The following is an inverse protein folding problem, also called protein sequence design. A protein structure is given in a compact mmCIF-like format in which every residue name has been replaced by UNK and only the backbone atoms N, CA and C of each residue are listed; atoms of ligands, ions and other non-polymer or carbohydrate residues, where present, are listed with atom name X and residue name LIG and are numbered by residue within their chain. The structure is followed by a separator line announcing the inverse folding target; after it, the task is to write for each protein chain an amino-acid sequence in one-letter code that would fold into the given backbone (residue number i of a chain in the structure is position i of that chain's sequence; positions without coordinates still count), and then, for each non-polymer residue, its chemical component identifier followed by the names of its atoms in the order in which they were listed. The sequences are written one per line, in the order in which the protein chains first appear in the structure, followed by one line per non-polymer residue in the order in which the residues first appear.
data_IF_637900781116
#
_entry.id   IF_637900781116
#
_cell.length_a   1.000
_cell.length_b   1.000
_cell.length_c   1.000
_cell.angle_alpha   90.00
_cell.angle_beta   90.00
_cell.angle_gamma   90.00
#
_symmetry.space_group_name_H-M   'P 1'
#
loop_
_entity.id
_entity.type
_entity.pdbx_description
1 polymer ?
#
# COMPACT_ATOMS: atom_id res chain seq x y z
N UNK A 1 -39.62 13.00 -19.36
CA UNK A 1 -38.69 13.72 -20.90
C UNK A 1 -38.47 15.07 -20.94
N UNK A 2 -39.45 16.25 -20.53
CA UNK A 2 -39.75 17.66 -20.40
C UNK A 2 -38.93 17.94 -19.09
N UNK A 3 -39.30 17.44 -18.26
CA UNK A 3 -38.21 17.65 -16.38
C UNK A 3 -36.71 17.20 -16.77
N UNK A 4 -36.28 16.14 -17.33
CA UNK A 4 -35.41 15.60 -17.49
C UNK A 4 -33.91 16.90 -18.03
N UNK A 5 -35.02 16.96 -19.73
CA UNK A 5 -34.47 18.25 -20.78
C UNK A 5 -34.15 19.50 -19.84
N UNK A 6 -34.96 20.46 -19.04
CA UNK A 6 -35.22 21.30 -18.51
C UNK A 6 -33.97 21.29 -17.43
N UNK A 7 -34.21 20.25 -16.57
CA UNK A 7 -32.76 20.09 -15.67
C UNK A 7 -31.79 20.28 -16.55
N UNK A 8 -31.26 19.59 -17.63
CA UNK A 8 -30.20 19.31 -17.88
C UNK A 8 -29.41 21.14 -18.62
N UNK A 9 -30.60 21.31 -19.15
CA UNK A 9 -30.38 22.63 -19.87
C UNK A 9 -29.85 23.83 -18.56
N UNK A 10 -30.19 23.62 -17.58
CA UNK A 10 -30.43 24.60 -16.06
C UNK A 10 -29.29 24.36 -15.26
N UNK A 11 -28.75 23.47 -15.06
CA UNK A 11 -28.49 22.71 -14.89
C UNK A 11 -26.92 23.22 -14.00
N UNK A 12 -26.05 23.44 -15.49
CA UNK A 12 -25.03 24.39 -15.65
C UNK A 12 -25.04 25.38 -14.99
N UNK A 13 -25.88 26.47 -15.28
CA UNK A 13 -26.03 27.38 -14.38
C UNK A 13 -26.24 27.81 -13.52
N UNK A 14 -27.06 26.77 -13.10
CA UNK A 14 -27.46 26.95 -11.23
C UNK A 14 -26.04 26.28 -10.74
N UNK A 15 -25.00 25.31 -10.93
CA UNK A 15 -24.34 24.80 -10.76
C UNK A 15 -23.19 26.04 -10.88
N UNK A 16 -22.67 26.97 -11.68
CA UNK A 16 -21.85 27.96 -11.81
C UNK A 16 -22.31 28.98 -10.64
N UNK A 17 -23.84 29.28 -10.68
CA UNK A 17 -23.81 30.20 -9.59
C UNK A 17 -24.10 29.85 -8.08
N UNK A 18 -24.05 28.98 -7.84
CA UNK A 18 -23.52 28.04 -6.88
C UNK A 18 -22.42 27.51 -6.58
N UNK A 19 -21.72 28.12 -6.45
CA UNK A 19 -20.03 27.40 -6.59
C UNK A 19 -19.70 26.47 -4.93
N UNK A 20 -20.08 27.47 -4.01
CA UNK A 20 -19.94 26.22 -2.76
C UNK A 20 -20.50 24.85 -2.14
N UNK A 21 -21.76 24.98 -3.32
CA UNK A 21 -22.88 23.96 -3.24
C UNK A 21 -21.76 22.62 -4.19
N UNK A 22 -21.42 23.41 -5.39
CA UNK A 22 -21.43 22.86 -6.48
C UNK A 22 -20.03 21.97 -6.06
N UNK A 23 -18.84 22.71 -5.34
CA UNK A 23 -17.79 21.90 -4.55
C UNK A 23 -18.04 21.07 -3.77
N UNK A 24 -19.00 21.00 -2.97
CA UNK A 24 -19.10 20.49 -1.76
C UNK A 24 -19.62 18.79 -2.29
N UNK A 25 -20.78 19.22 -3.55
CA UNK A 25 -21.48 17.83 -4.04
C UNK A 25 -20.14 17.39 -5.39
N UNK A 26 -19.06 18.00 -5.50
CA UNK A 26 -17.91 17.25 -6.14
C UNK A 26 -16.90 16.28 -5.38
N UNK A 27 -17.16 17.00 -3.77
CA UNK A 27 -15.88 16.16 -2.84
C UNK A 27 -16.77 15.32 -2.60
N UNK A 28 -18.33 14.79 -2.37
CA UNK A 28 -18.53 13.60 -2.04
C UNK A 28 -18.64 12.73 -3.04
N UNK A 29 -18.81 13.59 -4.13
CA UNK A 29 -18.87 12.17 -5.40
C UNK A 29 -17.37 12.16 -5.62
N UNK A 30 -16.80 12.28 -5.90
CA UNK A 30 -15.58 12.09 -5.07
C UNK A 30 -15.24 10.78 -4.16
N UNK A 31 -15.75 11.17 -2.98
CA UNK A 31 -15.47 10.23 -1.64
C UNK A 31 -15.92 9.46 -2.10
N UNK A 32 -16.86 9.04 -2.84
CA UNK A 32 -18.41 8.05 -3.04
C UNK A 32 -17.52 7.36 -4.36
N UNK A 33 -16.91 7.95 -5.23
CA UNK A 33 -16.17 7.07 -6.11
C UNK A 33 -14.80 6.23 -5.37
N UNK A 34 -14.20 7.14 -4.58
CA UNK A 34 -12.71 6.73 -4.30
C UNK A 34 -13.51 5.03 -3.29
N UNK A 35 -15.01 5.25 -2.17
CA UNK A 35 -15.44 4.28 -1.40
C UNK A 35 -15.61 3.18 -2.81
N UNK A 36 -16.20 3.47 -3.37
CA UNK A 36 -16.68 2.34 -4.37
C UNK A 36 -15.58 1.58 -5.31
N UNK A 37 -14.59 2.30 -5.43
CA UNK A 37 -13.45 1.64 -6.15
C UNK A 37 -12.58 1.12 -4.93
N UNK A 38 -12.41 1.45 -3.58
CA UNK A 38 -11.91 0.66 -2.67
C UNK A 38 -12.70 -0.80 -2.22
N UNK A 39 -13.95 -0.98 -2.45
CA UNK A 39 -14.69 -2.05 -2.28
C UNK A 39 -14.58 -2.53 -3.38
N UNK A 40 -14.54 -2.05 -4.68
CA UNK A 40 -14.21 -3.58 -5.80
C UNK A 40 -12.55 -4.00 -5.83
N UNK A 41 -11.65 -2.93 -5.36
CA UNK A 41 -10.29 -3.67 -5.24
C UNK A 41 -10.27 -4.64 -3.70
N UNK A 42 -11.37 -4.65 -2.46
CA UNK A 42 -11.26 -5.23 -1.80
C UNK A 42 -11.52 -6.82 -2.34
N UNK A 43 -12.83 -6.60 -3.12
CA UNK A 43 -13.27 -8.11 -3.56
C UNK A 43 -12.62 -8.64 -4.95
N UNK A 44 -11.77 -8.05 -5.20
CA UNK A 44 -10.27 -8.48 -6.07
C UNK A 44 -9.40 -9.33 -5.73
N UNK A 45 -8.96 -8.20 -4.30
CA UNK A 45 -7.74 -8.29 -3.44
C UNK A 45 -7.77 -9.60 -2.34
N UNK A 46 -9.45 -10.06 -2.21
CA UNK A 46 -9.19 -11.41 -1.44
C UNK A 46 -8.69 -12.91 -2.59
N UNK A 47 -8.73 -12.38 -3.87
CA UNK A 47 -8.68 -13.54 -4.75
C UNK A 47 -7.02 -13.99 -4.81
N UNK A 48 -6.08 -12.19 -4.81
CA UNK A 48 -4.78 -11.91 -4.52
C UNK A 48 -4.43 -12.80 -3.23
N UNK A 49 -4.37 -12.84 -1.78
CA UNK A 49 -4.44 -13.16 -0.87
C UNK A 49 -3.91 -14.87 -0.81
N UNK A 50 -4.33 -15.60 -2.40
CA UNK A 50 -4.02 -17.21 -2.29
C UNK A 50 -2.91 -16.93 -3.17
N UNK A 51 -2.50 -16.04 -3.94
CA UNK A 51 -1.22 -15.90 -5.02
C UNK A 51 -0.08 -16.09 -4.36
N UNK A 52 0.72 -17.17 -4.72
CA UNK A 52 2.63 -16.94 -4.66
C UNK A 52 3.08 -16.05 -5.21
N UNK A 53 3.77 -15.38 -3.90
CA UNK A 53 4.55 -14.62 -4.38
C UNK A 53 5.86 -14.99 -4.81
N UNK A 54 6.30 -14.80 -5.87
CA UNK A 54 7.36 -15.90 -6.90
C UNK A 54 8.60 -15.26 -5.80
N UNK A 55 8.81 -14.06 -5.48
CA UNK A 55 10.32 -13.24 -5.07
C UNK A 55 10.06 -13.12 -3.57
N UNK A 56 8.83 -14.05 -2.31
CA UNK A 56 8.85 -13.89 -1.41
C UNK A 56 9.81 -14.88 -0.60
N UNK A 57 11.31 -14.36 0.25
CA UNK A 57 11.86 -15.04 1.11
C UNK A 57 10.66 -15.53 2.29
N UNK A 58 10.00 -16.31 2.34
CA UNK A 58 9.15 -16.48 3.32
C UNK A 58 10.13 -16.74 5.07
N UNK A 59 9.02 -16.74 5.73
CA UNK A 59 9.34 -17.11 7.15
C UNK A 59 9.17 -18.60 6.87
N UNK A 60 9.73 -19.44 7.91
CA UNK A 60 9.53 -21.12 7.86
C UNK A 60 8.25 -20.59 9.52
N UNK A 61 8.13 -19.78 10.11
CA UNK A 61 7.27 -19.81 11.46
C UNK A 61 5.73 -19.75 10.80
N UNK A 62 4.96 -20.57 10.90
CA UNK A 62 3.41 -20.53 10.79
C UNK A 62 2.56 -20.20 11.89
N UNK A 63 2.88 -20.66 12.76
CA UNK A 63 1.59 -20.62 13.74
C UNK A 63 1.48 -19.23 14.85
N UNK A 64 3.22 -18.56 15.34
CA UNK A 64 3.57 -17.55 15.75
C UNK A 64 3.78 -16.65 14.85
N UNK A 65 2.84 -15.74 13.87
CA UNK A 65 3.16 -14.47 12.93
C UNK A 65 3.51 -13.49 13.41
N UNK A 66 2.98 -13.58 14.90
CA UNK A 66 3.49 -12.19 15.86
C UNK A 66 5.11 -11.64 16.32
N UNK A 67 5.94 -13.14 15.42
CA UNK A 67 7.48 -13.16 15.53
C UNK A 67 7.96 -12.71 14.63
N UNK A 68 6.73 -12.65 13.28
CA UNK A 68 7.53 -12.57 12.14
C UNK A 68 7.72 -11.24 11.48
N UNK A 69 9.01 -11.38 11.14
CA UNK A 69 9.50 -9.67 10.59
C UNK A 69 10.14 -9.69 8.91
N UNK A 70 8.58 -8.83 8.35
CA UNK A 70 9.14 -8.50 6.58
C UNK A 70 10.50 -7.83 6.46
N UNK A 71 11.26 -7.63 5.44
CA UNK A 71 12.06 -6.88 4.93
C UNK A 71 11.64 -6.33 3.77
N UNK A 72 11.52 -4.84 3.47
CA UNK A 72 11.02 -4.84 2.34
C UNK A 72 12.52 -4.44 1.76
N UNK A 73 13.31 -4.50 0.84
CA UNK A 73 14.66 -4.86 0.26
C UNK A 73 14.59 -3.70 -0.77
N UNK A 74 15.68 -2.24 -1.04
CA UNK A 74 15.74 -1.81 -2.18
C UNK A 74 16.83 -2.69 -3.51
N UNK A 75 16.10 -3.99 -3.91
CA UNK A 75 16.51 -4.08 -4.90
C UNK A 75 17.34 -6.03 -4.70
N UNK A 76 17.66 -6.08 -5.94
CA UNK A 76 18.19 -8.05 -5.63
C UNK A 76 19.51 -7.82 -5.01
N UNK A 77 20.04 -7.10 -4.79
CA UNK A 77 21.77 -7.32 -4.09
C UNK A 77 20.98 -7.11 -2.44
N UNK A 78 20.27 -6.24 -2.13
CA UNK A 78 20.22 -6.05 -0.60
C UNK A 78 19.34 -7.62 0.00
N UNK A 79 18.48 -7.98 -1.50
CA UNK A 79 17.97 -9.62 -0.81
C UNK A 79 18.43 -10.22 -0.71
N UNK A 80 19.63 -10.04 -1.76
CA UNK A 80 20.94 -11.26 -1.18
C UNK A 80 21.65 -11.72 -0.76
N UNK A 81 21.56 -10.24 -0.13
CA UNK A 81 22.54 -10.49 1.59
C UNK A 81 21.66 -10.82 2.68
N UNK A 82 20.10 -10.34 3.06
CA UNK A 82 19.21 -10.59 3.59
C UNK A 82 19.08 -12.22 3.62
N UNK A 83 18.96 -13.06 2.24
CA UNK A 83 18.43 -14.50 2.12
C UNK A 83 19.71 -15.03 2.90
N UNK A 84 21.28 -14.50 3.06
CA UNK A 84 22.34 -15.55 4.32
C UNK A 84 22.29 -15.04 4.72
N UNK A 85 21.97 -13.98 5.45
CA UNK A 85 21.76 -13.47 7.07
C UNK A 85 20.50 -13.56 7.90
N UNK A 86 19.37 -13.97 7.25
CA UNK A 86 18.54 -13.85 7.65
C UNK A 86 18.17 -14.91 8.80
N UNK A 87 17.58 -14.26 9.84
CA UNK A 87 16.76 -15.90 10.94
C UNK A 87 15.50 -16.40 9.86
N UNK A 88 16.16 -17.71 9.42
CA UNK A 88 15.32 -18.54 8.31
C UNK A 88 13.62 -18.53 9.11
N UNK A 89 13.48 -18.72 10.18
CA UNK A 89 12.55 -18.78 11.34
C UNK A 89 11.38 -18.18 11.32
N UNK A 90 11.98 -16.42 11.60
CA UNK A 90 11.21 -15.48 11.67
C UNK A 90 11.43 -14.85 10.70
N UNK A 91 12.04 -14.26 10.01
CA UNK A 91 12.30 -13.53 8.89
C UNK A 91 12.24 -13.53 7.45
N UNK A 92 11.38 -12.51 6.69
CA UNK A 92 11.32 -13.13 5.65
C UNK A 92 11.71 -11.95 4.59
N UNK A 93 11.68 -11.79 3.26
CA UNK A 93 12.20 -10.51 2.35
C UNK A 93 11.78 -10.61 1.40
N UNK A 94 11.43 -9.48 0.85
CA UNK A 94 10.90 -8.94 -0.69
C UNK A 94 11.59 -8.04 -0.93
N UNK A 95 12.31 -7.67 -2.60
CA UNK A 95 12.60 -7.15 -3.07
C UNK A 95 11.66 -6.19 -3.70
N UNK A 96 12.43 -4.83 -4.22
CA UNK A 96 11.38 -3.82 -5.04
C UNK A 96 12.99 -4.22 -6.22
N UNK A 97 11.87 -3.97 -7.19
CA UNK A 97 12.51 -3.51 -8.47
C UNK A 97 12.50 -1.67 -9.16
N UNK A 98 13.40 -1.37 -8.46
CA UNK A 98 13.05 -0.05 -8.47
C UNK A 98 12.78 1.51 -7.41
N UNK A 99 12.44 2.20 -7.54
CA UNK A 99 11.53 3.14 -7.14
C UNK A 99 10.00 3.14 -6.91
N UNK A 100 9.51 2.91 -5.98
CA UNK A 100 7.81 2.78 -5.86
C UNK A 100 7.43 3.99 -6.03
N UNK A 101 6.34 3.53 -7.02
CA UNK A 101 5.25 4.34 -7.52
C UNK A 101 4.70 6.00 -6.27
N UNK A 102 4.27 6.80 -6.29
CA UNK A 102 3.86 7.44 -5.64
C UNK A 102 2.44 7.67 -5.31
N UNK A 103 2.34 6.82 -4.21
CA UNK A 103 0.40 6.74 -4.47
C UNK A 103 -0.29 7.87 -3.89
N UNK A 104 0.14 9.13 -3.41
CA UNK A 104 -0.73 10.14 -3.64
C UNK A 104 -1.00 11.25 -4.57
N UNK A 105 -0.26 10.90 -6.04
CA UNK A 105 -0.73 11.57 -7.05
C UNK A 105 -1.14 10.28 -8.06
N UNK A 106 -1.38 9.31 -7.63
CA UNK A 106 -1.74 7.99 -8.34
C UNK A 106 -3.44 7.44 -7.92
N UNK A 107 -3.71 6.85 -9.18
CA UNK A 107 -5.49 6.49 -8.99
C UNK A 107 -5.43 5.11 -8.31
N UNK A 108 -6.13 4.57 -7.51
CA UNK A 108 -6.66 3.40 -6.81
C UNK A 108 -6.04 2.17 -7.82
N UNK A 109 -6.51 2.61 -9.26
CA UNK A 109 -6.23 1.34 -10.75
C UNK A 109 -4.86 1.14 -11.16
N UNK A 110 -4.48 2.36 -10.61
CA UNK A 110 -3.12 2.22 -11.18
C UNK A 110 -2.20 1.29 -10.01
N UNK A 111 -2.45 1.82 -9.11
CA UNK A 111 -2.08 1.08 -7.56
C UNK A 111 -2.19 -0.48 -7.68
N UNK A 112 -3.79 -1.04 -7.74
CA UNK A 112 -3.57 -2.02 -7.93
C UNK A 112 -3.58 -2.92 -9.05
N UNK A 113 -2.90 -2.25 -10.38
CA UNK A 113 -2.25 -2.76 -11.74
C UNK A 113 -0.98 -2.77 -11.33
N UNK A 114 -0.15 -2.29 -10.18
CA UNK A 114 1.30 -2.54 -9.70
C UNK A 114 1.68 -3.56 -9.24
N UNK A 115 2.50 -4.55 -9.82
CA UNK A 115 2.56 -5.55 -9.70
C UNK A 115 3.81 -5.52 -8.19
N UNK A 116 4.27 -4.24 -8.00
CA UNK A 116 5.14 -4.39 -6.54
C UNK A 116 3.91 -4.00 -5.54
N UNK A 117 3.57 -3.23 -5.26
CA UNK A 117 2.48 -2.93 -4.29
C UNK A 117 1.37 -4.07 -4.20
N UNK A 118 1.19 -4.89 -5.15
CA UNK A 118 0.33 -5.97 -4.74
C UNK A 118 1.01 -7.29 -4.59
N UNK A 119 2.30 -7.46 -4.78
CA UNK A 119 3.40 -8.42 -4.34
C UNK A 119 3.63 -7.99 -2.58
N UNK A 120 3.73 -6.82 -2.52
CA UNK A 120 4.10 -6.33 -0.83
C UNK A 120 2.50 -6.82 -0.10
N UNK A 121 1.28 -6.41 -0.85
CA UNK A 121 0.36 -6.64 0.05
C UNK A 121 0.24 -8.27 0.39
N UNK A 122 -0.06 -8.83 -0.67
CA UNK A 122 0.14 -10.18 -0.87
C UNK A 122 0.86 -10.77 0.07
N UNK A 123 2.02 -10.34 0.34
CA UNK A 123 3.08 -11.11 0.99
C UNK A 123 2.93 -10.79 2.62
N UNK A 124 2.23 -9.83 2.39
CA UNK A 124 1.56 -9.51 4.36
C UNK A 124 0.79 -9.86 4.63
N UNK A 125 -0.46 -9.80 3.68
CA UNK A 125 -1.74 -10.35 3.57
C UNK A 125 -2.64 -9.18 3.68
N UNK A 126 -2.44 -8.13 3.24
CA UNK A 126 -3.43 -6.90 3.23
C UNK A 126 -4.11 -6.71 2.09
N UNK A 127 -4.90 -6.18 1.96
CA UNK A 127 -5.98 -5.90 0.74
C UNK A 127 -6.20 -4.53 1.43
N UNK A 128 -6.49 -3.87 -0.36
CA UNK A 128 -6.78 -2.34 -0.04
C UNK A 128 -8.67 -2.32 0.38
N UNK A 129 -8.59 -1.46 1.40
CA UNK A 129 -10.35 -1.39 1.51
C UNK A 129 -10.45 -1.60 2.57
N UNK A 130 -9.83 -2.26 3.16
CA UNK A 130 -9.84 -2.97 4.71
C UNK A 130 -9.03 -3.12 5.61
N UNK A 131 -9.37 -2.69 6.56
CA UNK A 131 -8.11 -2.03 7.85
C UNK A 131 -7.28 -3.44 7.56
N UNK A 132 -6.08 -3.15 8.27
CA UNK A 132 -5.11 -4.41 9.02
C UNK A 132 -5.41 -4.87 10.09
N UNK A 133 -6.05 -5.95 10.30
CA UNK A 133 -6.26 -6.96 11.66
C UNK A 133 -5.08 -7.49 11.42
N UNK A 134 -3.73 -6.80 12.67
CA UNK A 134 -2.56 -7.48 13.15
C UNK A 134 -2.58 -8.98 13.74
N UNK A 135 -3.59 -9.81 14.05
CA UNK A 135 -3.64 -11.21 13.98
C UNK A 135 -3.72 -11.90 12.69
N UNK A 136 -4.29 -11.37 11.48
CA UNK A 136 -4.23 -11.78 10.08
C UNK A 136 -3.06 -11.35 9.12
N UNK A 137 -2.64 -10.90 9.76
CA UNK A 137 -0.90 -10.57 9.02
C UNK A 137 0.26 -11.72 9.28
N UNK A 138 0.46 -11.70 8.17
CA UNK A 138 1.59 -12.85 7.78
C UNK A 138 3.08 -12.78 8.15
N UNK A 139 3.10 -10.82 8.68
CA UNK A 139 4.35 -10.64 9.53
C UNK A 139 3.96 -9.34 9.99
N UNK A 140 4.11 -9.18 11.43
CA UNK A 140 4.00 -8.18 12.31
C UNK A 140 4.30 -7.41 12.44
N UNK A 141 5.78 -7.41 11.80
CA UNK A 141 6.65 -6.51 11.58
C UNK A 141 7.11 -6.11 9.86
N UNK A 142 7.27 -4.85 10.12
CA UNK A 142 7.96 -4.31 8.96
C UNK A 142 8.57 -3.59 8.49
N UNK A 143 9.61 -3.79 7.99
CA UNK A 143 10.96 -3.36 7.97
C UNK A 143 11.31 -2.41 6.57
N UNK A 144 11.61 -1.29 6.11
CA UNK A 144 12.08 -0.67 5.07
C UNK A 144 13.57 -0.95 5.06
N UNK A 145 14.33 -1.47 4.67
CA UNK A 145 15.51 -2.02 4.24
C UNK A 145 15.93 -1.44 2.78
N UNK A 146 16.54 -0.22 2.56
CA UNK A 146 17.02 0.82 2.06
C UNK A 146 18.34 1.55 2.21
N UNK A 147 19.01 1.51 1.49
CA UNK A 147 20.70 2.01 1.58
C UNK A 147 20.41 3.71 2.20
N UNK A 148 21.75 4.29 2.96
CA UNK A 148 21.69 5.51 3.44
C UNK A 148 22.03 6.58 2.86
N UNK A 149 21.68 6.16 1.73
CA UNK A 149 21.74 8.02 0.70
C UNK A 149 20.40 8.31 -0.02
N UNK A 150 20.77 9.15 -0.90
CA UNK A 150 19.08 10.15 -1.05
C UNK A 150 18.31 9.17 -1.80
N UNK A 151 18.61 8.11 -2.29
CA UNK A 151 17.77 7.23 -3.23
C UNK A 151 16.76 6.92 -2.20
N UNK A 152 17.79 5.92 -1.20
CA UNK A 152 16.66 4.66 -0.20
C UNK A 152 15.79 5.75 1.00
N UNK A 153 15.87 6.97 1.11
CA UNK A 153 15.30 8.38 1.79
C UNK A 153 14.45 8.27 1.22
N UNK A 154 14.24 8.39 -0.45
CA UNK A 154 13.19 8.81 -0.94
C UNK A 154 12.02 7.38 -1.18
N UNK A 155 12.70 6.05 -1.42
CA UNK A 155 11.77 5.17 -0.98
C UNK A 155 11.38 4.90 0.01
N UNK A 156 11.80 4.84 1.32
CA UNK A 156 11.35 4.63 2.59
C UNK A 156 10.22 6.08 2.69
N UNK A 157 10.45 6.83 1.85
CA UNK A 157 9.24 8.35 1.82
C UNK A 157 7.82 7.64 1.11
N UNK A 158 7.99 7.26 0.35
CA UNK A 158 7.11 6.63 -1.00
C UNK A 158 6.34 5.27 0.28
N UNK A 159 7.24 4.37 0.77
CA UNK A 159 6.76 3.50 1.25
C UNK A 159 5.53 4.11 1.87
N UNK A 160 6.59 5.07 2.88
CA UNK A 160 5.59 5.31 4.47
C UNK A 160 3.78 5.67 3.55
N UNK A 161 4.33 7.05 3.21
CA UNK A 161 3.05 7.53 2.15
C UNK A 161 2.29 6.01 2.17
N UNK A 162 2.45 5.16 1.51
CA UNK A 162 1.68 3.83 0.63
C UNK A 162 1.26 3.13 2.16
N UNK A 163 1.81 2.89 2.85
CA UNK A 163 1.50 2.67 4.30
C UNK A 163 0.58 2.94 5.02
N UNK A 164 0.76 4.41 5.37
CA UNK A 164 0.33 5.73 5.98
C UNK A 164 -1.23 5.60 5.31
N UNK A 165 -1.37 6.06 4.08
CA UNK A 165 -2.56 6.41 3.07
C UNK A 165 -3.36 5.25 3.46
N UNK A 166 -3.51 4.09 3.69
CA UNK A 166 -4.37 2.71 3.26
C UNK A 166 -4.24 1.85 4.55
N UNK A 167 -3.26 1.92 5.56
CA UNK A 167 -3.52 1.09 6.81
C UNK A 167 -2.58 1.95 7.56
N UNK A 168 -2.97 3.51 7.86
CA UNK A 168 -2.38 4.17 9.63
C UNK A 168 -2.38 3.40 10.79
N UNK A 169 -3.22 2.53 10.52
CA UNK A 169 -3.36 1.80 11.95
C UNK A 169 -2.14 0.68 12.41
N UNK A 170 -1.21 0.32 11.19
CA UNK A 170 0.56 -0.04 11.21
C UNK A 170 0.87 0.84 11.73
N UNK A 171 0.80 1.83 11.81
CA UNK A 171 2.10 2.80 12.06
C UNK A 171 1.52 2.86 13.91
N UNK A 172 0.61 3.24 14.43
CA UNK A 172 -0.15 3.44 15.72
C UNK A 172 0.22 2.11 16.38
N UNK A 173 0.16 0.73 15.83
CA UNK A 173 0.61 -0.74 16.37
C UNK A 173 2.12 -0.70 16.04
N UNK A 174 2.81 0.11 15.59
CA UNK A 174 4.27 0.21 15.55
C UNK A 174 5.14 -0.96 14.48
N UNK A 175 4.30 -1.58 13.92
CA UNK A 175 4.75 -2.34 13.14
C UNK A 175 5.11 -2.06 11.66
N UNK A 176 5.23 -0.88 11.81
CA UNK A 176 6.13 -0.30 10.56
C UNK A 176 7.44 0.57 10.80
N UNK A 177 8.84 0.16 10.51
CA UNK A 177 10.06 0.37 11.02
C UNK A 177 10.31 0.44 9.92
N UNK A 178 11.88 1.29 10.03
CA UNK A 178 12.83 1.68 9.10
C UNK A 178 14.07 1.55 9.59
N UNK A 179 15.07 0.51 8.45
CA UNK A 179 16.19 0.13 9.05
C UNK A 179 17.34 1.40 9.40
N UNK A 180 17.85 1.63 9.70
CA UNK A 180 19.61 2.54 9.64
C UNK A 180 20.41 2.22 9.40
N UNK A 181 20.88 1.95 8.35
CA UNK A 181 21.93 1.62 8.45
C UNK A 181 23.36 2.59 8.76
N UNK A 182 24.33 1.94 9.45
CA UNK A 182 25.20 2.99 9.56
C UNK A 182 26.32 3.27 8.69
N UNK A 183 26.26 4.87 8.49
CA UNK A 183 27.44 5.61 7.71
C UNK A 183 28.61 4.92 8.52
N UNK A 184 29.45 4.39 7.37
CA UNK A 184 30.53 3.63 7.98
C UNK A 184 31.76 5.01 6.84
N UNK A 185 32.71 5.89 7.24
CA UNK A 185 33.97 6.41 6.82
C UNK A 185 35.22 5.32 6.53
#
# INVERSE_FOLDING_TARGET
KGIESFMAKNADKWLRKNKGYTELVLERAKSRHKFQMLKDASKKGRKAKRQRVEKLLDANERRRRELCTLFICEGDSAIGGLRSARNKLYQGGIALKGKPMNVAQSNIKDILANQEFTNIMASIGLTLGQPAELSDLRFSNIVFLADSDVDGGHINTLLTNFFFTFWPELFVAGAIQIAKAPLYE
#
